data_IF_692044301601
#
_entry.id   IF_692044301601
#
_cell.length_a   1.000
_cell.length_b   1.000
_cell.length_c   1.000
_cell.angle_alpha   90.00
_cell.angle_beta   90.00
_cell.angle_gamma   90.00
#
_symmetry.space_group_name_H-M   'P 1'
#
loop_
_entity.id
_entity.type
_entity.pdbx_description
1 polymer ?
#
# COMPACT_ATOMS: atom_id res chain seq x y z
N UNK A 1 -3.04 -18.99 -3.59
CA UNK A 1 -3.09 -17.90 -4.91
C UNK A 1 -1.63 -16.95 -4.10
N UNK A 2 -0.70 -16.66 -4.91
CA UNK A 2 0.53 -16.22 -4.95
C UNK A 2 -0.12 -14.46 -3.91
N UNK A 3 0.30 -14.66 -2.73
CA UNK A 3 0.64 -13.18 -2.02
C UNK A 3 1.95 -12.75 -1.17
N UNK A 4 2.06 -11.40 -0.64
CA UNK A 4 2.90 -11.03 0.27
C UNK A 4 2.15 -10.41 1.22
N UNK A 5 2.77 -9.95 2.45
CA UNK A 5 2.16 -9.57 3.57
C UNK A 5 3.32 -9.14 4.82
N UNK A 6 3.04 -8.15 4.69
CA UNK A 6 3.60 -7.37 6.57
C UNK A 6 2.81 -6.67 7.36
N UNK A 7 3.04 -6.64 8.42
CA UNK A 7 2.25 -6.37 9.72
C UNK A 7 3.11 -5.31 10.32
N UNK A 8 2.87 -4.50 11.19
CA UNK A 8 3.96 -3.68 12.05
C UNK A 8 2.73 -2.83 13.21
N UNK A 9 3.18 -2.67 14.30
CA UNK A 9 2.56 -1.95 15.55
C UNK A 9 2.68 -1.01 16.09
N UNK A 10 2.01 0.13 15.17
CA UNK A 10 2.24 2.35 15.25
C UNK A 10 2.16 2.32 16.58
N UNK A 11 2.24 3.02 17.24
CA UNK A 11 2.00 3.81 18.77
C UNK A 11 1.19 4.77 18.33
N UNK A 12 0.12 5.24 17.63
CA UNK A 12 -0.92 6.00 17.45
C UNK A 12 -2.20 4.96 17.52
N UNK A 13 -3.26 6.21 17.80
CA UNK A 13 -4.28 5.71 17.22
C UNK A 13 -4.87 5.37 15.83
N UNK A 14 -5.88 4.69 15.17
CA UNK A 14 -6.31 4.20 13.92
C UNK A 14 -6.35 5.70 13.31
N UNK A 15 -7.18 6.67 13.83
CA UNK A 15 -7.22 7.72 13.35
C UNK A 15 -6.05 8.46 12.81
N UNK A 16 -5.12 8.44 13.30
CA UNK A 16 -3.68 9.48 13.06
C UNK A 16 -3.46 8.01 12.09
N UNK A 17 -2.91 6.87 12.13
CA UNK A 17 -2.07 5.84 11.07
C UNK A 17 -3.26 6.19 9.71
N UNK A 18 -4.48 6.20 9.73
CA UNK A 18 -5.82 6.25 8.48
C UNK A 18 -5.09 7.43 7.95
N UNK A 19 -5.30 9.02 8.67
CA UNK A 19 -4.76 10.02 8.21
C UNK A 19 -3.57 10.01 7.73
N UNK A 20 -2.13 9.46 7.78
CA UNK A 20 -1.10 9.23 6.80
C UNK A 20 -1.28 8.92 5.60
N UNK A 21 -1.85 7.70 6.04
CA UNK A 21 -2.06 6.44 4.92
C UNK A 21 -2.86 6.87 3.74
N UNK A 22 -4.37 7.46 4.30
CA UNK A 22 -5.00 8.05 2.77
C UNK A 22 -4.56 9.25 2.28
N UNK A 23 -3.65 10.28 2.50
CA UNK A 23 -3.26 11.45 1.99
C UNK A 23 -2.11 10.96 1.49
N UNK A 24 -2.50 10.39 0.36
CA UNK A 24 -1.21 10.18 -0.91
C UNK A 24 -0.37 11.26 -1.40
N UNK A 25 -1.25 12.55 -1.19
CA UNK A 25 -0.24 13.76 -1.77
C UNK A 25 0.82 14.19 -0.68
N UNK A 26 0.70 13.09 0.31
CA UNK A 26 1.70 13.29 1.51
C UNK A 26 2.70 12.50 1.69
N UNK A 27 2.51 11.01 0.91
CA UNK A 27 3.96 10.20 0.71
C UNK A 27 5.02 10.71 0.22
N UNK A 28 5.15 11.49 -0.40
CA UNK A 28 6.23 11.74 -0.81
C UNK A 28 7.25 12.55 0.64
N UNK A 29 6.93 12.63 1.71
CA UNK A 29 7.68 12.94 3.19
C UNK A 29 8.13 11.60 3.57
N UNK A 30 7.22 10.86 3.01
CA UNK A 30 7.71 9.56 4.39
C UNK A 30 7.62 8.17 3.21
N UNK A 31 7.40 7.94 2.19
CA UNK A 31 7.04 6.95 1.64
C UNK A 31 7.80 6.77 0.03
N UNK A 32 8.83 5.50 0.11
CA UNK A 32 9.61 5.16 -0.98
C UNK A 32 9.32 4.20 -1.46
N UNK A 33 7.81 3.41 -1.59
CA UNK A 33 8.10 2.62 -2.20
C UNK A 33 6.77 3.04 -3.25
N UNK A 34 5.89 3.78 -3.15
CA UNK A 34 4.67 4.05 -3.72
C UNK A 34 4.43 5.77 -3.13
N UNK A 35 4.65 6.36 -4.48
CA UNK A 35 4.20 7.72 -4.82
C UNK A 35 2.65 8.19 -5.61
N UNK A 36 2.06 9.47 -5.39
CA UNK A 36 1.27 10.23 -5.96
C UNK A 36 1.79 10.82 -6.93
N UNK A 37 0.65 10.29 -8.01
CA UNK A 37 1.20 11.15 -9.31
C UNK A 37 -0.05 12.30 -9.63
N UNK A 38 -1.20 11.87 -8.84
CA UNK A 38 -2.14 13.47 -8.90
C UNK A 38 -2.98 13.50 -7.76
N UNK A 39 -2.54 14.47 -6.98
CA UNK A 39 -3.21 14.89 -5.93
C UNK A 39 -4.51 14.80 -6.17
N UNK A 40 -5.16 15.45 -7.23
CA UNK A 40 -6.49 15.85 -7.70
C UNK A 40 -7.36 14.62 -8.01
N UNK A 41 -6.81 13.32 -7.80
CA UNK A 41 -7.65 12.19 -7.52
C UNK A 41 -7.41 11.07 -6.20
N UNK A 42 -8.62 11.51 -5.46
CA UNK A 42 -8.34 10.99 -3.99
C UNK A 42 -8.49 9.43 -3.67
N UNK A 43 -8.22 9.01 -2.92
CA UNK A 43 -9.20 7.70 -2.52
C UNK A 43 -10.34 7.90 -2.63
N UNK A 44 -11.19 7.20 -3.67
CA UNK A 44 -12.51 7.27 -3.18
C UNK A 44 -13.20 5.85 -3.93
N UNK A 45 -13.76 5.32 -3.66
CA UNK A 45 -14.49 4.17 -3.84
C UNK A 45 -14.78 3.82 -5.33
N UNK A 46 -14.46 3.36 -6.13
CA UNK A 46 -15.32 2.94 -7.43
C UNK A 46 -14.30 3.83 -8.48
N UNK A 47 -13.11 4.69 -8.18
CA UNK A 47 -12.44 5.36 -8.89
C UNK A 47 -10.95 4.91 -9.14
N UNK A 48 -10.32 5.43 -9.91
CA UNK A 48 -8.80 5.58 -9.95
C UNK A 48 -7.85 6.47 -9.45
N UNK A 49 -6.90 6.12 -8.97
CA UNK A 49 -5.76 6.73 -9.12
C UNK A 49 -4.88 6.70 -9.76
N UNK A 50 -3.75 7.63 -9.49
CA UNK A 50 -2.11 7.64 -10.61
C UNK A 50 -1.53 7.21 -9.55
N UNK A 51 -0.93 6.62 -9.49
CA UNK A 51 0.05 5.67 -8.47
C UNK A 51 1.88 5.65 -9.18
N UNK A 52 3.06 5.48 -8.53
CA UNK A 52 3.79 5.12 -8.99
C UNK A 52 4.66 4.23 -8.17
N UNK A 53 5.47 3.26 -8.49
CA UNK A 53 5.82 2.40 -7.51
C UNK A 53 7.36 2.01 -7.88
N UNK A 54 8.42 2.12 -6.65
CA UNK A 54 9.53 1.78 -7.17
C UNK A 54 10.03 0.63 -5.97
N UNK A 55 9.88 -0.27 -6.60
CA UNK A 55 10.92 -1.39 -5.10
C UNK A 55 11.99 -1.88 -5.19
N UNK A 56 12.95 -1.14 -5.63
CA UNK A 56 14.25 -0.64 -5.05
C UNK A 56 14.79 0.36 -5.57
N UNK A 57 15.10 1.11 -4.57
CA UNK A 57 15.40 1.89 -4.55
C UNK A 57 16.90 2.62 -5.83
N UNK A 58 16.79 3.67 -5.95
CA UNK A 58 17.66 4.04 -7.58
C UNK A 58 16.99 3.31 -8.66
N UNK A 59 16.26 2.40 -8.45
CA UNK A 59 15.59 1.76 -9.86
C UNK A 59 14.28 2.78 -10.70
N UNK A 60 14.04 2.40 -12.29
CA UNK A 60 13.31 3.25 -12.51
C UNK A 60 11.46 2.86 -12.13
N UNK A 61 10.93 4.00 -11.65
CA UNK A 61 9.76 3.70 -11.30
C UNK A 61 8.40 3.43 -12.00
N UNK A 62 7.80 2.08 -11.75
CA UNK A 62 6.38 1.90 -12.69
C UNK A 62 5.15 2.35 -12.09
N UNK A 63 4.67 3.29 -13.54
CA UNK A 63 3.50 4.13 -13.23
C UNK A 63 2.42 3.08 -13.45
N UNK A 64 1.07 3.31 -12.70
CA UNK A 64 0.06 2.22 -12.56
C UNK A 64 -1.06 3.34 -12.22
N UNK A 65 -2.38 2.91 -12.38
CA UNK A 65 -3.61 3.57 -12.53
C UNK A 65 -4.41 2.58 -11.79
N UNK A 66 -4.71 2.35 -10.33
CA UNK A 66 -5.65 1.06 -10.07
C UNK A 66 -6.97 1.70 -9.56
N UNK A 67 -7.76 1.12 -9.43
CA UNK A 67 -9.02 1.43 -9.18
C UNK A 67 -9.48 1.31 -7.82
N UNK A 68 -9.88 1.86 -7.02
CA UNK A 68 -10.21 1.81 -5.43
C UNK A 68 -11.86 0.72 -5.24
N UNK A 69 -11.61 -0.18 -4.49
CA UNK A 69 -12.45 -1.08 -3.84
C UNK A 69 -13.35 -1.12 -3.01
N UNK A 70 -11.88 -0.31 -2.09
CA UNK A 70 -12.74 -0.17 -0.24
C UNK A 70 -12.37 0.82 0.15
N UNK A 71 -13.37 2.03 0.56
CA UNK A 71 -12.42 3.09 1.05
C UNK A 71 -13.06 3.01 2.57
N UNK A 72 -12.86 2.51 3.84
CA UNK A 72 -13.44 2.50 5.19
C UNK A 72 -12.80 2.72 6.31
N UNK A 73 -13.05 4.24 6.17
CA UNK A 73 -12.72 4.99 7.18
C UNK A 73 -11.95 4.30 8.42
N UNK A 74 -10.63 4.43 9.11
CA UNK A 74 -9.69 3.81 9.95
C UNK A 74 -9.78 2.36 10.23
N UNK A 75 -10.35 1.61 8.90
CA UNK A 75 -10.40 -0.38 9.14
C UNK A 75 -9.34 -0.41 7.46
N UNK A 76 -10.09 0.18 6.70
CA UNK A 76 -9.29 -0.49 5.56
C UNK A 76 -9.63 0.25 4.31
N UNK A 77 -8.53 0.17 3.46
CA UNK A 77 -8.11 0.59 1.91
C UNK A 77 -7.64 -0.67 0.96
N UNK A 78 -8.38 -0.37 0.26
CA UNK A 78 -8.40 -2.01 -1.15
C UNK A 78 -8.21 -1.34 -2.39
N UNK A 79 -6.88 -1.17 -3.47
CA UNK A 79 -7.32 -1.33 -4.63
C UNK A 79 -6.47 -2.25 -5.73
N UNK A 80 -7.34 -2.69 -7.10
CA UNK A 80 -6.64 -3.17 -7.81
C UNK A 80 -6.07 -2.71 -8.90
N UNK A 81 -5.35 -3.44 -9.56
CA UNK A 81 -4.71 -3.21 -11.02
C UNK A 81 -4.68 -4.49 -11.88
N UNK A 82 -5.77 -4.40 -12.94
CA UNK A 82 -6.07 -5.51 -13.75
C UNK A 82 -5.45 -5.20 -15.30
N UNK A 83 -4.85 -6.01 -15.70
CA UNK A 83 -4.18 -6.56 -17.01
C UNK A 83 -4.14 -7.80 -17.88
N UNK A 84 -4.36 -7.95 -19.02
CA UNK A 84 -4.65 -9.37 -19.09
C UNK A 84 -3.71 -10.20 -18.43
N UNK A 85 -4.63 -11.90 -17.82
CA UNK A 85 -4.07 -12.82 -17.39
C UNK A 85 -3.19 -12.72 -15.95
N UNK A 86 -3.55 -11.21 -15.02
CA UNK A 86 -2.86 -11.11 -14.07
C UNK A 86 -3.56 -9.85 -13.26
N UNK A 87 -3.78 -9.83 -12.22
CA UNK A 87 -4.70 -9.01 -11.22
C UNK A 87 -3.25 -9.04 -10.13
N UNK A 88 -3.34 -7.93 -9.43
CA UNK A 88 -2.81 -7.31 -8.64
C UNK A 88 -3.75 -6.86 -7.64
N UNK A 89 -3.82 -6.73 -6.31
CA UNK A 89 -4.29 -6.53 -5.45
C UNK A 89 -3.49 -5.87 -3.79
N UNK A 90 -3.95 -4.56 -3.16
CA UNK A 90 -3.20 -4.22 -2.33
C UNK A 90 -4.28 -3.91 -1.42
N UNK A 91 -3.89 -4.69 -0.08
CA UNK A 91 -5.31 -4.44 0.92
C UNK A 91 -4.57 -3.95 2.22
N UNK A 92 -4.69 -2.98 2.80
CA UNK A 92 -4.24 -2.10 4.04
C UNK A 92 -5.23 -2.26 4.75
N UNK A 93 -5.23 -2.92 5.99
CA UNK A 93 -5.96 -2.85 7.19
C UNK A 93 -5.41 -2.06 8.51
N UNK A 94 -6.15 -1.41 9.03
CA UNK A 94 -6.11 -0.99 10.40
C UNK A 94 -6.79 -1.79 11.63
N UNK A 95 -5.98 -2.22 12.05
CA UNK A 95 -6.42 -2.69 13.53
C UNK A 95 -6.07 -1.99 15.10
N UNK A 96 -6.65 -2.04 15.83
CA UNK A 96 -6.82 -1.12 17.26
C UNK A 96 -6.42 -2.37 18.03
N UNK A 97 -5.46 -2.37 18.81
CA UNK A 97 -4.87 -3.62 19.75
C UNK A 97 -5.06 -2.69 21.01
N UNK A 98 -5.33 -1.95 21.44
CA UNK A 98 -5.24 -1.29 22.68
C UNK A 98 -3.77 -0.69 23.31
N UNK A 99 -3.98 0.35 24.20
CA UNK A 99 -3.07 0.83 24.78
C UNK A 99 -2.69 1.97 23.65
N UNK A 100 -3.40 2.81 22.70
CA UNK A 100 -2.88 3.67 22.01
C UNK A 100 -2.36 3.30 20.87
N UNK A 101 -2.03 1.82 20.46
CA UNK A 101 -1.72 1.12 19.39
C UNK A 101 -2.51 0.45 18.48
N UNK A 102 -1.91 0.70 17.31
CA UNK A 102 -2.36 0.51 15.69
C UNK A 102 -1.93 -0.96 14.95
N UNK A 103 -2.20 -1.86 15.05
CA UNK A 103 -1.51 -2.84 13.90
C UNK A 103 -1.99 -2.29 12.52
N UNK A 104 -0.95 -2.17 11.74
CA UNK A 104 -0.95 -1.87 10.44
C UNK A 104 -0.71 -3.10 9.51
N UNK A 105 -1.94 -3.57 8.46
CA UNK A 105 -1.59 -4.89 8.15
C UNK A 105 -1.17 -4.49 6.61
N UNK A 106 -0.18 -5.27 5.64
CA UNK A 106 -0.58 -4.76 4.44
C UNK A 106 -0.26 -6.25 3.87
N UNK A 107 -1.59 -6.35 2.58
CA UNK A 107 -1.67 -7.91 1.65
C UNK A 107 -1.54 -7.56 0.43
N UNK A 108 -0.48 -7.84 -0.08
CA UNK A 108 -0.54 -7.51 -1.49
C UNK A 108 -0.35 -9.19 -2.63
N UNK A 109 -1.54 -9.08 -3.08
CA UNK A 109 -2.16 -10.81 -3.74
C UNK A 109 -1.98 -10.47 -5.32
N UNK A 110 -1.42 -11.61 -5.78
CA UNK A 110 -1.12 -11.45 -7.09
C UNK A 110 -2.17 -12.91 -7.43
N UNK A 111 -3.11 -12.88 -8.72
CA UNK A 111 -3.95 -13.65 -9.23
C UNK A 111 -3.98 -13.59 -10.96
N UNK A 112 -4.74 -14.29 -11.46
CA UNK A 112 -4.70 -14.73 -13.09
C UNK A 112 -3.67 -15.67 -13.30
N UNK A 113 -3.77 -16.33 -14.84
CA UNK A 113 -3.37 -17.19 -15.29
C UNK A 113 -1.54 -17.09 -15.33
N UNK A 114 -1.05 -15.61 -15.42
CA UNK A 114 0.08 -14.87 -15.51
C UNK A 114 0.63 -15.57 -14.12
N UNK A 115 0.18 -15.63 -13.02
CA UNK A 115 0.58 -14.85 -11.44
C UNK A 115 1.94 -15.67 -11.65
N UNK A 116 1.34 -16.78 -11.60
CA UNK A 116 2.28 -18.11 -11.40
C UNK A 116 4.24 -17.83 -11.99
N UNK A 117 3.36 -17.87 -13.34
CA UNK A 117 4.75 -17.33 -13.93
C UNK A 117 5.10 -16.31 -13.29
N UNK A 118 4.94 -14.93 -13.39
CA UNK A 118 5.30 -13.50 -12.83
C UNK A 118 5.74 -13.41 -11.55
N UNK A 119 5.10 -14.26 -10.59
CA UNK A 119 5.46 -13.68 -9.30
C UNK A 119 6.63 -14.19 -8.39
N UNK A 120 7.49 -15.45 -9.26
CA UNK A 120 8.63 -15.58 -8.50
C UNK A 120 9.90 -14.72 -8.98
N UNK A 121 9.45 -13.53 -10.10
CA UNK A 121 10.66 -12.71 -10.78
C UNK A 121 10.26 -11.49 -9.59
N UNK A 122 9.49 -10.99 -8.60
CA UNK A 122 8.96 -9.67 -8.42
C UNK A 122 8.69 -10.11 -7.28
N UNK A 123 8.56 -11.01 -6.77
CA UNK A 123 8.28 -11.98 -4.87
C UNK A 123 9.54 -10.95 -3.69
N UNK A 124 10.72 -11.31 -4.22
CA UNK A 124 11.88 -10.57 -3.13
C UNK A 124 11.71 -9.02 -3.21
N UNK A 125 11.31 -8.32 -4.15
CA UNK A 125 11.69 -7.16 -4.15
C UNK A 125 10.16 -6.40 -4.05
N UNK A 126 9.60 -6.76 -3.83
CA UNK A 126 7.96 -6.38 -3.77
C UNK A 126 7.88 -6.57 -2.29
N UNK A 127 8.17 -8.03 -1.74
CA UNK A 127 8.11 -8.00 -0.09
C UNK A 127 8.80 -7.26 0.35
N UNK A 128 10.35 -6.64 0.50
CA UNK A 128 11.35 -5.57 0.68
C UNK A 128 10.54 -4.20 0.73
N UNK A 129 9.41 -3.96 -0.50
CA UNK A 129 9.13 -2.93 -0.78
C UNK A 129 8.04 -2.32 0.27
N UNK A 130 7.18 -3.70 0.16
CA UNK A 130 5.63 -3.68 1.63
C UNK A 130 6.45 -3.16 2.98
N UNK A 131 7.48 -4.28 2.95
CA UNK A 131 8.01 -4.05 4.33
C UNK A 131 8.59 -2.28 4.93
N UNK A 132 9.12 -2.12 3.34
CA UNK A 132 9.70 -0.81 3.84
C UNK A 132 9.01 0.46 3.79
N UNK A 133 7.55 0.20 3.61
CA UNK A 133 6.63 1.11 3.47
C UNK A 133 5.98 1.13 4.69
N UNK A 134 5.91 0.24 5.40
CA UNK A 134 5.32 0.08 6.63
C UNK A 134 6.45 0.22 7.73
N UNK A 135 7.84 0.13 7.72
CA UNK A 135 8.36 1.08 8.19
C UNK A 135 8.93 2.52 8.12
N UNK A 136 8.71 2.46 7.14
CA UNK A 136 8.69 4.42 7.02
C UNK A 136 7.34 5.13 8.18
N UNK A 137 5.96 4.46 7.49
CA UNK A 137 5.05 5.03 7.91
C UNK A 137 5.08 4.89 9.80
N UNK A 138 5.01 3.77 10.16
CA UNK A 138 5.67 3.68 11.32
C UNK A 138 6.97 4.88 11.75
N UNK A 139 7.55 5.22 11.31
CA UNK A 139 8.67 6.30 11.96
C UNK A 139 8.18 7.74 11.47
N UNK A 140 7.44 7.79 10.46
CA UNK A 140 6.92 8.69 10.23
C UNK A 140 5.98 9.44 10.77
N UNK A 141 4.98 8.44 11.38
CA UNK A 141 3.90 8.77 12.78
C UNK A 141 4.47 8.88 14.21
N UNK A 142 4.92 8.23 14.45
CA UNK A 142 5.65 8.08 15.56
C UNK A 142 6.85 9.54 15.86
N UNK A 143 7.71 9.98 15.10
CA UNK A 143 8.28 11.05 14.82
C UNK A 143 7.12 12.44 15.38
N UNK A 144 6.31 11.97 15.19
CA UNK A 144 5.62 13.97 15.23
C UNK A 144 4.51 13.68 16.78
#
# INVERSE_FOLDING_TARGET
MPSLYTEIDIRASRSRVWQALIRKEQWLYWNTFLYDLNSKLPFQQGRSVALSLRRVAGEPETQFQPTVTLVQPMVCLRWHSVVPGLRNEHVFELQDIGAGYTRYVHQDRFSGWLAGFFFPFIRQDEQRGIDRMARELKRYIEAT
#
